data_IF_346815331425
#
_entry.id   IF_346815331425
#
_cell.length_a   1.000
_cell.length_b   1.000
_cell.length_c   1.000
_cell.angle_alpha   90.00
_cell.angle_beta   90.00
_cell.angle_gamma   90.00
#
_symmetry.space_group_name_H-M   'P 1'
#
loop_
_entity.id
_entity.type
_entity.pdbx_description
1 polymer ?
#
# COMPACT_ATOMS: atom_id res chain seq x y z
N UNK A 1 -46.45 -26.37 34.24
CA UNK A 1 -46.58 -26.05 32.76
C UNK A 1 -44.71 -25.84 32.61
N UNK A 2 -44.25 -26.77 32.19
CA UNK A 2 -42.36 -26.97 31.55
C UNK A 2 -42.55 -26.00 30.49
N UNK A 3 -41.76 -25.04 30.67
CA UNK A 3 -40.73 -23.73 29.21
C UNK A 3 -40.79 -25.19 28.19
N UNK A 4 -41.06 -24.78 27.23
CA UNK A 4 -40.33 -25.13 25.93
C UNK A 4 -39.00 -24.47 25.71
N UNK A 5 -38.78 -25.56 25.73
CA UNK A 5 -36.69 -25.13 25.45
C UNK A 5 -36.52 -24.63 24.16
N UNK A 6 -36.43 -23.81 23.81
CA UNK A 6 -35.97 -23.24 22.38
C UNK A 6 -34.81 -23.63 21.65
N UNK A 7 -35.04 -24.04 20.06
CA UNK A 7 -33.82 -24.66 19.77
C UNK A 7 -32.80 -23.89 19.22
N UNK A 8 -31.39 -23.60 19.54
CA UNK A 8 -30.24 -22.61 19.09
C UNK A 8 -30.84 -22.18 17.74
N UNK A 9 -30.87 -21.46 16.55
CA UNK A 9 -30.83 -20.81 15.63
C UNK A 9 -29.66 -20.40 15.38
N UNK A 10 -29.52 -21.39 14.17
CA UNK A 10 -27.52 -20.81 13.48
C UNK A 10 -27.63 -19.86 13.57
N UNK A 11 -26.54 -19.03 13.01
CA UNK A 11 -26.49 -17.30 13.06
C UNK A 11 -26.28 -17.37 11.53
N UNK A 12 -26.70 -16.46 10.93
CA UNK A 12 -27.50 -16.14 9.43
C UNK A 12 -26.18 -15.71 8.87
N UNK A 13 -25.62 -14.91 9.67
CA UNK A 13 -23.58 -14.84 9.11
C UNK A 13 -22.55 -16.20 9.39
N UNK A 14 -22.40 -16.66 7.80
CA UNK A 14 -21.04 -18.05 7.96
C UNK A 14 -20.35 -17.60 7.94
N UNK A 15 -19.55 -16.09 7.65
CA UNK A 15 -18.46 -15.74 7.59
C UNK A 15 -18.25 -14.58 8.81
N UNK A 16 -17.00 -14.42 9.47
CA UNK A 16 -16.94 -13.60 10.33
C UNK A 16 -15.66 -12.75 9.65
N UNK A 17 -16.52 -11.27 9.54
CA UNK A 17 -16.24 -10.14 8.53
C UNK A 17 -15.33 -9.36 9.97
N UNK A 18 -13.82 -8.95 10.09
CA UNK A 18 -13.40 -8.00 10.56
C UNK A 18 -13.65 -6.52 10.11
N UNK A 19 -14.07 -5.89 10.60
CA UNK A 19 -14.84 -4.27 10.15
C UNK A 19 -13.19 -3.48 10.05
N UNK A 20 -13.20 -2.68 8.96
CA UNK A 20 -12.06 -2.12 8.96
C UNK A 20 -11.94 -0.73 9.55
N UNK A 21 -13.35 -0.42 10.26
CA UNK A 21 -13.40 0.82 10.54
C UNK A 21 -14.29 0.60 12.05
N UNK A 22 -13.41 1.32 12.87
CA UNK A 22 -14.03 1.08 14.65
C UNK A 22 -14.18 2.68 15.38
N UNK A 23 -15.29 2.37 16.42
CA UNK A 23 -15.59 3.62 17.07
C UNK A 23 -14.38 3.95 18.11
N UNK A 24 -14.25 5.17 18.49
CA UNK A 24 -13.34 5.68 19.62
C UNK A 24 -13.32 4.75 20.69
N UNK A 25 -14.39 4.37 21.74
CA UNK A 25 -13.66 2.96 22.24
C UNK A 25 -12.97 2.19 22.13
N UNK A 26 -12.93 1.72 20.71
CA UNK A 26 -11.97 0.44 20.63
C UNK A 26 -10.96 1.23 20.11
N UNK A 27 -10.80 2.50 19.85
CA UNK A 27 -9.26 2.76 19.20
C UNK A 27 -8.67 3.32 20.45
N UNK A 28 -9.48 3.73 21.80
CA UNK A 28 -8.65 3.85 23.12
C UNK A 28 -8.41 3.13 23.65
N UNK A 29 -9.04 1.87 23.31
CA UNK A 29 -8.60 0.19 24.51
C UNK A 29 -7.04 0.34 23.06
N UNK A 30 -6.98 -0.10 22.21
CA UNK A 30 -5.70 -0.04 21.32
C UNK A 30 -4.85 0.59 21.68
N UNK A 31 -4.57 1.91 21.82
CA UNK A 31 -4.14 2.63 22.20
C UNK A 31 -4.14 2.43 24.03
N UNK A 32 -3.95 1.73 24.30
CA UNK A 32 -4.14 1.52 26.04
C UNK A 32 -4.75 2.29 26.93
N UNK A 33 -5.69 3.05 26.27
CA UNK A 33 -6.65 4.61 26.92
C UNK A 33 -8.07 3.51 27.72
N UNK A 34 -8.30 4.62 28.18
CA UNK A 34 -9.67 4.70 28.69
C UNK A 34 -10.76 5.67 27.43
N UNK A 35 -11.88 5.31 27.60
CA UNK A 35 -12.49 6.61 26.53
C UNK A 35 -12.06 7.75 27.05
N UNK A 36 -12.57 8.24 28.07
CA UNK A 36 -12.07 9.71 29.09
C UNK A 36 -10.92 10.33 28.53
N UNK A 37 -9.86 9.15 28.77
CA UNK A 37 -8.51 9.67 28.65
C UNK A 37 -8.02 10.02 27.53
N UNK A 38 -8.72 9.02 26.25
CA UNK A 38 -8.34 9.33 24.72
C UNK A 38 -9.22 10.90 24.64
N UNK A 39 -10.23 11.04 24.89
CA UNK A 39 -10.84 12.25 24.55
C UNK A 39 -10.28 14.03 25.02
N UNK A 40 -9.72 13.73 26.45
CA UNK A 40 -8.47 14.29 27.12
C UNK A 40 -7.34 14.58 26.30
N UNK A 41 -6.27 13.33 26.01
CA UNK A 41 -5.59 13.36 24.97
C UNK A 41 -6.08 13.66 23.27
N UNK A 42 -7.19 13.68 22.62
CA UNK A 42 -7.50 13.99 21.36
C UNK A 42 -6.96 14.91 20.35
N UNK A 43 -7.09 16.19 21.17
CA UNK A 43 -6.27 17.30 21.23
C UNK A 43 -5.03 17.47 20.72
N UNK A 44 -4.32 16.85 21.54
CA UNK A 44 -2.67 16.64 21.95
C UNK A 44 -1.71 15.28 20.34
N UNK A 45 -3.31 14.55 20.21
CA UNK A 45 -3.32 14.04 19.37
C UNK A 45 -3.20 13.98 17.88
N UNK A 46 -3.98 15.03 17.46
CA UNK A 46 -4.24 15.15 16.25
C UNK A 46 -3.40 16.34 16.44
N UNK A 47 -3.05 17.04 16.71
CA UNK A 47 -1.81 18.18 17.10
C UNK A 47 -0.38 17.47 16.44
N UNK A 48 -0.62 16.05 16.86
CA UNK A 48 0.51 14.84 16.49
C UNK A 48 0.29 14.75 15.01
N UNK A 49 -0.75 14.71 14.28
CA UNK A 49 -1.08 13.81 13.13
C UNK A 49 -1.79 12.86 13.15
N UNK A 50 -2.39 11.94 14.40
CA UNK A 50 -3.38 11.45 14.64
C UNK A 50 -4.96 11.30 13.83
N UNK A 51 -5.23 10.50 12.70
CA UNK A 51 -6.15 10.10 12.38
C UNK A 51 -7.77 10.86 12.70
N UNK A 52 -8.16 11.36 12.02
CA UNK A 52 -9.71 12.12 12.44
C UNK A 52 -10.58 11.08 12.10
N UNK A 53 -11.73 10.71 12.85
CA UNK A 53 -12.95 10.23 12.55
C UNK A 53 -13.56 10.64 11.22
N UNK A 54 -14.45 9.74 10.96
CA UNK A 54 -15.26 9.82 9.38
C UNK A 54 -16.01 10.83 9.43
N UNK A 55 -16.55 11.58 8.88
CA UNK A 55 -17.35 13.07 8.91
C UNK A 55 -19.01 12.35 9.24
N UNK A 56 -19.18 11.35 8.18
CA UNK A 56 -20.48 10.58 8.27
C UNK A 56 -20.27 9.87 9.63
N UNK A 57 -20.04 9.03 9.46
CA UNK A 57 -19.55 7.64 10.24
C UNK A 57 -19.92 7.73 11.91
N UNK A 58 -19.01 8.78 11.82
CA UNK A 58 -17.99 9.16 13.34
C UNK A 58 -16.90 7.83 13.60
N UNK A 59 -16.58 7.21 13.02
CA UNK A 59 -15.79 6.10 12.62
C UNK A 59 -14.01 6.09 12.28
N UNK A 60 -13.35 5.34 13.54
CA UNK A 60 -11.63 5.98 12.51
C UNK A 60 -11.34 4.38 11.82
N UNK A 61 -10.92 4.55 10.74
CA UNK A 61 -9.97 3.77 10.04
C UNK A 61 -8.94 3.25 10.96
N UNK A 62 -8.80 1.82 11.24
CA UNK A 62 -8.12 1.15 11.53
C UNK A 62 -6.91 0.72 11.44
N UNK A 63 -6.50 0.86 9.83
CA UNK A 63 -5.62 1.03 9.65
C UNK A 63 -4.30 2.37 9.65
N UNK A 64 -5.45 3.32 9.41
CA UNK A 64 -4.69 4.78 9.31
C UNK A 64 -4.35 5.01 10.95
N UNK A 65 -4.81 4.35 11.63
CA UNK A 65 -4.18 4.22 13.11
C UNK A 65 -2.76 3.49 13.30
N UNK A 66 -3.01 2.40 12.85
CA UNK A 66 -1.61 1.64 13.14
C UNK A 66 -0.15 1.90 11.93
N UNK A 67 -0.97 2.66 10.62
CA UNK A 67 0.19 4.00 9.78
C UNK A 67 0.49 4.63 10.89
N UNK A 68 0.12 5.54 11.81
CA UNK A 68 0.62 6.67 12.57
C UNK A 68 1.47 5.95 13.41
N UNK A 69 1.02 4.69 14.30
CA UNK A 69 2.12 4.32 15.04
C UNK A 69 2.99 3.84 14.91
N UNK A 70 2.73 3.12 13.71
CA UNK A 70 4.42 2.72 13.12
C UNK A 70 5.25 4.23 12.58
N UNK A 71 4.03 5.04 12.05
CA UNK A 71 5.32 6.59 11.72
C UNK A 71 5.64 6.98 12.59
N UNK A 72 5.40 6.83 14.49
CA UNK A 72 5.98 7.65 15.48
C UNK A 72 7.24 7.16 15.86
N UNK A 73 7.50 5.23 15.34
CA UNK A 73 8.48 4.14 15.66
C UNK A 73 9.37 4.00 14.38
N UNK A 74 10.25 5.04 14.07
CA UNK A 74 10.85 5.31 12.67
C UNK A 74 12.01 3.80 12.79
N UNK A 75 12.63 3.64 13.81
CA UNK A 75 13.65 2.61 14.83
C UNK A 75 13.04 1.30 14.79
N UNK A 76 11.58 1.14 14.42
CA UNK A 76 10.97 -0.20 14.40
C UNK A 76 10.30 -0.50 12.88
N UNK A 77 9.67 0.75 12.45
CA UNK A 77 9.20 0.26 10.88
C UNK A 77 10.37 1.34 10.52
N UNK A 78 11.52 1.05 9.55
CA UNK A 78 12.00 1.98 8.76
C UNK A 78 11.21 2.08 7.64
N UNK A 79 10.49 1.24 6.78
CA UNK A 79 9.45 0.66 6.22
C UNK A 79 7.99 1.77 5.73
N UNK A 80 7.90 2.07 6.86
CA UNK A 80 6.70 2.74 7.37
C UNK A 80 6.91 4.41 6.82
N UNK A 81 8.18 4.65 7.03
CA UNK A 81 8.60 6.47 7.16
C UNK A 81 8.83 6.81 5.52
N UNK A 82 8.65 6.35 4.49
CA UNK A 82 9.43 6.51 2.87
C UNK A 82 8.31 5.75 2.27
N UNK A 83 7.82 7.50 1.45
CA UNK A 83 7.28 6.20 0.31
C UNK A 83 8.94 5.96 -0.48
N UNK A 84 8.28 4.63 -0.76
CA UNK A 84 9.56 3.99 -1.39
C UNK A 84 9.95 4.86 -2.88
N UNK A 85 10.46 5.60 -3.54
CA UNK A 85 10.22 6.18 -4.26
C UNK A 85 9.95 5.48 -5.36
N UNK A 86 9.00 5.67 -5.88
CA UNK A 86 8.08 4.44 -7.06
C UNK A 86 9.69 4.22 -8.16
N UNK A 87 10.78 3.33 -8.61
CA UNK A 87 11.36 2.69 -9.78
C UNK A 87 11.26 4.00 -10.55
N UNK A 88 11.84 5.22 -10.73
CA UNK A 88 12.09 5.65 -11.76
C UNK A 88 11.62 4.81 -13.37
N UNK A 89 10.08 5.20 -14.01
CA UNK A 89 10.25 4.52 -14.91
C UNK A 89 11.35 4.07 -16.12
N UNK A 90 11.38 3.26 -16.73
CA UNK A 90 12.30 2.94 -17.49
C UNK A 90 12.90 4.30 -18.82
N UNK A 91 13.53 4.42 -19.12
CA UNK A 91 14.13 5.57 -19.55
C UNK A 91 13.18 5.01 -21.17
N UNK A 92 12.44 5.67 -21.98
CA UNK A 92 11.65 5.39 -23.13
C UNK A 92 12.27 5.25 -23.94
N UNK A 93 12.92 3.74 -24.26
CA UNK A 93 13.20 3.14 -25.62
C UNK A 93 12.61 3.85 -27.07
N UNK A 94 13.81 4.31 -27.62
CA UNK A 94 13.15 4.89 -28.91
C UNK A 94 13.30 3.59 -29.81
N UNK A 95 11.89 3.33 -30.28
CA UNK A 95 12.44 1.81 -31.01
C UNK A 95 12.51 2.16 -32.67
N UNK A 96 12.69 3.54 -33.52
CA UNK A 96 12.67 3.53 -34.01
C UNK A 96 14.61 4.23 -34.37
N UNK A 97 14.82 4.86 -33.42
CA UNK A 97 16.68 4.82 -33.30
C UNK A 97 17.27 3.63 -33.79
N UNK A 98 16.58 3.22 -32.68
CA UNK A 98 17.55 1.10 -32.72
C UNK A 98 17.02 0.38 -33.93
N UNK A 99 15.77 0.89 -34.26
CA UNK A 99 15.88 -0.25 -35.73
C UNK A 99 17.27 0.38 -36.91
N UNK A 100 17.55 1.65 -36.65
CA UNK A 100 17.97 2.42 -37.72
C UNK A 100 19.28 2.09 -37.61
N UNK A 101 20.08 1.42 -36.21
CA UNK A 101 21.40 1.14 -35.52
C UNK A 101 21.19 -0.32 -36.52
N UNK A 102 20.40 -0.92 -36.27
CA UNK A 102 20.69 -2.64 -36.36
C UNK A 102 20.44 -2.90 -38.34
N UNK A 103 19.98 -1.98 -39.18
CA UNK A 103 20.00 -1.57 -40.39
C UNK A 103 21.57 -1.25 -40.72
N UNK A 104 22.01 -0.42 -40.60
CA UNK A 104 23.11 0.37 -40.50
C UNK A 104 24.49 -0.50 -39.92
N UNK A 105 24.20 -1.77 -39.03
CA UNK A 105 25.26 -2.51 -39.05
C UNK A 105 24.88 -3.34 -39.81
N UNK A 106 23.98 -3.86 -39.93
CA UNK A 106 23.55 -4.91 -41.09
C UNK A 106 24.09 -4.85 -42.55
N UNK A 107 23.82 -3.44 -43.21
CA UNK A 107 24.77 -3.06 -44.27
C UNK A 107 26.42 -3.11 -44.14
N UNK A 108 26.72 -2.91 -43.09
CA UNK A 108 28.28 -2.37 -42.64
C UNK A 108 28.61 -4.22 -42.49
N UNK A 109 28.18 -5.04 -42.14
CA UNK A 109 28.62 -6.22 -42.01
C UNK A 109 28.31 -6.99 -43.87
N UNK A 110 27.76 -6.74 -44.51
CA UNK A 110 27.21 -7.20 -46.13
C UNK A 110 28.20 -5.96 -46.71
N UNK A 111 28.28 -5.44 -46.46
CA UNK A 111 29.56 -4.42 -47.03
C UNK A 111 30.90 -5.38 -46.90
N UNK A 112 30.92 -5.19 -45.63
CA UNK A 112 32.47 -6.04 -45.35
C UNK A 112 32.71 -7.36 -45.74
N UNK A 113 31.60 -8.05 -46.07
CA UNK A 113 31.47 -9.96 -46.75
C UNK A 113 32.20 -9.41 -48.47
N UNK A 114 31.40 -8.43 -48.72
CA UNK A 114 31.43 -8.49 -50.40
C UNK A 114 32.82 -7.75 -50.64
N UNK A 115 33.25 -6.92 -49.89
CA UNK A 115 34.86 -6.50 -49.75
C UNK A 115 35.94 -7.51 -49.46
N UNK A 116 35.32 -8.28 -48.86
CA UNK A 116 36.17 -9.75 -48.64
C UNK A 116 36.54 -10.68 -49.46
N UNK A 117 35.06 -10.79 -50.36
CA UNK A 117 35.25 -11.48 -51.76
C UNK A 117 35.64 -11.10 -53.04
N UNK A 118 36.03 -9.62 -52.59
CA UNK A 118 35.97 -9.37 -54.18
C UNK A 118 38.00 -8.93 -53.67
N UNK A 119 38.40 -8.81 -53.03
CA UNK A 119 39.73 -9.66 -52.56
C UNK A 119 40.03 -10.77 -52.66
N UNK A 120 39.47 -11.71 -52.80
CA UNK A 120 40.58 -12.94 -52.72
C UNK A 120 40.06 -13.83 -53.87
N UNK A 121 39.70 -13.06 -55.23
CA UNK A 121 39.82 -13.34 -56.56
C UNK A 121 40.77 -12.46 -57.27
#
# INVERSE_FOLDING_TARGET
MAAKKAMPKAPQVRFRIDPAYAPAEKIARRLCLTLDQFRDCARRLYARGFPLPDETTGMYDLEAVERWRMKQRPDLYPEAGFPIPAPAPPPRLDLGAKAREIYEADQRRRAEILSQRRRKS
#
